data_IF_070322170644
#
_entry.id   IF_070322170644
#
_cell.length_a   1.000
_cell.length_b   1.000
_cell.length_c   1.000
_cell.angle_alpha   90.00
_cell.angle_beta   90.00
_cell.angle_gamma   90.00
#
_symmetry.space_group_name_H-M   'P 1'
#
loop_
_entity.id
_entity.type
_entity.pdbx_description
1 polymer ?
#
# COMPACT_ATOMS: atom_id res chain seq x y z
N UNK A 1 10.21 -28.01 35.63
CA UNK A 1 9.94 -27.18 34.21
C UNK A 1 8.88 -27.14 33.78
N UNK A 2 8.12 -25.31 33.74
CA UNK A 2 6.98 -25.35 33.99
C UNK A 2 6.48 -25.61 32.09
N UNK A 3 5.79 -26.57 31.93
CA UNK A 3 4.95 -26.84 30.50
C UNK A 3 4.30 -25.40 30.17
N UNK A 4 4.55 -24.58 29.56
CA UNK A 4 3.34 -23.26 29.31
C UNK A 4 2.93 -23.95 28.40
N UNK A 5 1.36 -23.64 28.46
CA UNK A 5 0.51 -23.74 28.39
C UNK A 5 0.86 -23.74 26.61
N UNK A 6 0.53 -24.51 25.65
CA UNK A 6 0.57 -24.65 24.27
C UNK A 6 -0.21 -23.32 23.41
N UNK A 7 -1.48 -23.26 23.90
CA UNK A 7 -2.62 -22.76 23.90
C UNK A 7 -1.91 -21.00 23.97
N UNK A 8 -1.58 -20.65 25.58
CA UNK A 8 -1.29 -19.41 26.21
C UNK A 8 -0.09 -19.04 24.89
N UNK A 9 0.77 -19.71 24.60
CA UNK A 9 1.93 -19.33 23.80
C UNK A 9 1.37 -19.11 22.26
N UNK A 10 -0.06 -19.95 21.82
CA UNK A 10 0.09 -19.34 20.62
C UNK A 10 -1.65 -18.15 20.86
N UNK A 11 -1.95 -18.21 21.77
CA UNK A 11 -2.50 -16.59 22.20
C UNK A 11 -1.99 -15.54 22.22
N UNK A 12 -0.62 -15.61 22.24
CA UNK A 12 0.29 -14.39 22.62
C UNK A 12 1.13 -14.56 21.44
N UNK A 13 1.16 -15.44 20.15
CA UNK A 13 1.55 -15.44 19.03
C UNK A 13 0.49 -14.79 17.67
N UNK A 14 -0.64 -15.05 18.53
CA UNK A 14 -2.15 -15.00 17.64
C UNK A 14 -2.42 -13.55 18.22
N UNK A 15 -1.92 -12.79 19.00
CA UNK A 15 -2.35 -11.50 19.52
C UNK A 15 -1.18 -10.69 18.81
N UNK A 16 0.18 -10.99 19.19
CA UNK A 16 1.11 -10.44 18.45
C UNK A 16 1.01 -10.43 16.47
N UNK A 17 0.72 -11.12 16.18
CA UNK A 17 0.12 -11.91 15.16
C UNK A 17 -0.77 -10.74 14.38
N UNK A 18 -1.95 -10.44 14.72
CA UNK A 18 -3.15 -9.73 14.82
C UNK A 18 -2.96 -8.14 14.51
N UNK A 19 -1.72 -7.72 15.27
CA UNK A 19 -1.35 -6.35 15.02
C UNK A 19 -0.68 -6.04 14.05
N UNK A 20 -0.14 -7.00 13.18
CA UNK A 20 0.83 -7.25 11.95
C UNK A 20 0.17 -7.27 10.57
N UNK A 21 -0.83 -7.72 10.87
CA UNK A 21 -2.26 -8.47 9.75
C UNK A 21 -3.01 -7.74 9.86
N UNK A 22 -3.24 -6.58 9.97
CA UNK A 22 -4.39 -5.49 10.06
C UNK A 22 -4.36 -5.04 8.95
N UNK A 23 -4.99 -4.89 7.88
CA UNK A 23 -5.28 -3.91 6.34
C UNK A 23 -6.38 -2.91 7.11
N UNK A 24 -5.58 -1.82 6.72
CA UNK A 24 -6.48 -0.30 6.67
C UNK A 24 -6.80 0.12 5.42
N UNK A 25 -8.10 0.70 4.92
CA UNK A 25 -8.34 1.47 4.08
C UNK A 25 -8.72 2.33 4.22
N UNK A 26 -8.32 3.72 2.97
CA UNK A 26 -8.94 5.14 2.89
C UNK A 26 -10.10 4.68 2.10
N UNK A 27 -10.80 5.26 1.86
CA UNK A 27 -12.39 5.10 1.23
C UNK A 27 -12.73 6.35 0.32
N UNK A 28 -13.08 6.65 -0.87
CA UNK A 28 -13.98 7.36 -1.47
C UNK A 28 -15.10 7.61 -0.83
N UNK A 29 -15.57 7.38 0.56
CA UNK A 29 -17.04 6.94 1.05
C UNK A 29 -16.69 7.81 2.17
N UNK A 30 -17.19 9.19 2.36
CA UNK A 30 -17.73 10.00 3.39
C UNK A 30 -16.56 10.10 4.23
N UNK A 31 -15.32 10.19 3.93
CA UNK A 31 -14.48 10.11 4.81
C UNK A 31 -13.84 8.77 5.32
N UNK A 32 -14.86 7.97 5.63
CA UNK A 32 -14.55 6.35 5.87
C UNK A 32 -13.66 5.92 5.52
N UNK A 33 -13.15 5.50 7.08
CA UNK A 33 -11.73 4.67 6.81
C UNK A 33 -12.34 3.22 7.37
N UNK A 34 -12.05 2.06 6.71
CA UNK A 34 -12.28 0.55 6.74
C UNK A 34 -10.88 -0.13 7.62
N UNK A 35 -11.19 -1.47 8.44
CA UNK A 35 -10.38 -2.24 8.12
C UNK A 35 -10.71 -3.70 8.26
N UNK A 36 -9.86 -4.86 7.96
CA UNK A 36 -10.23 -6.38 7.89
C UNK A 36 -9.06 -6.69 8.59
N UNK A 37 -9.08 -8.15 9.18
CA UNK A 37 -8.03 -8.98 9.09
C UNK A 37 -7.24 -9.72 7.61
N UNK A 38 -6.08 -9.75 8.06
CA UNK A 38 -5.54 -10.39 6.32
C UNK A 38 -4.92 -11.59 6.67
N UNK A 39 -5.30 -12.45 8.07
CA UNK A 39 -4.89 -13.73 8.20
C UNK A 39 -6.79 -14.45 8.76
N UNK A 40 -7.53 -13.95 9.12
CA UNK A 40 -8.70 -14.26 9.35
C UNK A 40 -10.08 -13.71 8.41
N UNK A 41 -10.64 -14.95 7.80
CA UNK A 41 -11.26 -14.14 6.68
C UNK A 41 -12.60 -13.91 7.59
N UNK A 42 -13.31 -12.87 6.98
CA UNK A 42 -14.25 -11.57 7.86
C UNK A 42 -14.54 -10.31 6.58
N UNK A 43 -15.50 -9.34 6.68
CA UNK A 43 -15.92 -8.46 6.39
C UNK A 43 -15.55 -7.53 7.02
N UNK A 44 -14.99 -6.10 6.44
CA UNK A 44 -14.47 -5.10 6.94
C UNK A 44 -15.29 -4.45 8.02
N UNK A 45 -14.83 -3.36 8.74
CA UNK A 45 -15.47 -2.79 9.89
C UNK A 45 -14.96 -1.77 9.64
N UNK A 46 -15.53 -0.55 10.08
CA UNK A 46 -15.18 1.02 10.48
C UNK A 46 -14.01 0.85 11.41
N UNK A 47 -13.05 1.74 10.65
CA UNK A 47 -11.67 1.86 11.43
C UNK A 47 -11.61 3.32 12.11
N UNK A 48 -12.46 4.08 11.70
CA UNK A 48 -12.22 5.79 11.70
C UNK A 48 -12.62 6.60 10.87
N UNK A 49 -12.47 7.78 10.96
CA UNK A 49 -12.76 8.96 9.91
C UNK A 49 -11.20 10.08 9.20
N UNK A 50 -10.96 10.10 7.60
CA UNK A 50 -10.19 10.81 7.84
C UNK A 50 -10.62 12.41 7.80
N UNK A 51 -9.39 13.14 8.09
CA UNK A 51 -9.58 14.36 8.41
C UNK A 51 -10.68 15.73 7.41
N UNK A 52 -10.91 14.88 6.52
CA UNK A 52 -11.89 15.69 5.34
C UNK A 52 -12.10 14.62 4.32
N UNK A 53 -13.20 14.76 3.69
CA UNK A 53 -14.08 13.93 2.52
C UNK A 53 -12.75 14.35 1.40
N UNK A 54 -12.60 13.37 0.92
CA UNK A 54 -11.48 13.36 -0.42
C UNK A 54 -11.62 11.91 -1.35
N UNK A 55 -11.86 12.23 -2.25
CA UNK A 55 -11.80 11.51 -3.75
C UNK A 55 -10.46 10.93 -3.65
N UNK A 56 -10.19 9.39 -3.27
CA UNK A 56 -9.39 8.75 -3.51
C UNK A 56 -9.48 7.59 -4.77
N UNK A 57 -8.45 7.30 -5.21
CA UNK A 57 -8.06 7.34 -6.33
C UNK A 57 -6.79 5.45 -6.39
N UNK A 58 -8.20 4.34 -5.80
CA UNK A 58 -6.86 3.45 -5.43
C UNK A 58 -5.65 3.05 -5.69
N UNK A 59 -5.00 1.68 -5.25
CA UNK A 59 -3.57 1.63 -4.96
C UNK A 59 -3.36 1.24 -3.35
N UNK A 60 -2.33 1.71 -3.23
CA UNK A 60 -1.70 1.88 -1.62
C UNK A 60 -1.40 3.16 -0.85
N UNK A 61 -1.42 2.93 0.38
CA UNK A 61 -1.22 4.05 0.94
C UNK A 61 0.32 3.79 1.39
N UNK A 62 1.02 5.22 2.21
CA UNK A 62 2.39 4.68 2.71
C UNK A 62 2.28 4.20 4.45
N UNK A 63 2.91 3.13 4.80
CA UNK A 63 3.20 2.49 5.85
C UNK A 63 4.33 2.47 6.34
N UNK A 64 4.54 2.06 8.12
CA UNK A 64 5.34 1.30 8.54
C UNK A 64 4.35 0.63 9.58
N UNK A 65 5.15 -0.36 10.45
CA UNK A 65 4.68 -1.22 11.17
C UNK A 65 3.47 -0.96 12.07
N UNK A 66 3.59 0.57 12.74
CA UNK A 66 3.01 1.20 13.20
C UNK A 66 1.85 2.25 12.56
N UNK A 67 2.42 3.26 11.81
CA UNK A 67 1.75 4.34 11.03
C UNK A 67 1.13 3.46 9.69
N UNK A 68 0.01 4.11 9.08
CA UNK A 68 -0.55 4.08 7.62
C UNK A 68 -0.71 5.48 7.42
N UNK A 69 -0.16 6.16 6.44
CA UNK A 69 -0.25 7.49 6.00
C UNK A 69 -1.01 7.60 4.67
N UNK A 70 -2.05 8.12 4.31
CA UNK A 70 -2.67 9.20 3.05
C UNK A 70 -2.02 10.11 2.10
N UNK A 71 -1.64 10.63 1.24
CA UNK A 71 -1.26 11.95 0.43
C UNK A 71 -1.70 11.93 -0.92
N UNK A 72 -1.63 12.77 -1.79
CA UNK A 72 -2.08 12.96 -3.00
C UNK A 72 -3.54 12.53 -3.46
N UNK A 73 -3.78 12.55 -2.92
CA UNK A 73 -5.63 12.57 -3.03
C UNK A 73 -6.38 14.06 -3.06
N UNK A 74 -7.49 13.81 -3.79
CA UNK A 74 -8.66 15.37 -3.85
C UNK A 74 -9.56 15.71 -2.67
N UNK A 75 -9.67 16.69 -2.21
CA UNK A 75 -10.75 17.29 -1.78
C UNK A 75 -11.08 18.52 -1.77
N UNK A 76 -12.20 18.76 -2.58
CA UNK A 76 -12.66 19.91 -3.23
C UNK A 76 -11.58 20.80 -3.90
N UNK A 77 -10.54 19.79 -4.60
CA UNK A 77 -8.83 19.94 -5.61
C UNK A 77 -8.43 19.61 -5.01
N UNK A 78 -7.35 19.77 -5.90
CA UNK A 78 -6.19 19.68 -5.52
C UNK A 78 -5.11 19.79 -3.98
N UNK A 79 -4.97 18.86 -3.35
CA UNK A 79 -4.44 19.16 -2.23
C UNK A 79 -3.23 18.96 -1.97
N UNK A 80 -2.01 19.01 -1.06
CA UNK A 80 -0.74 18.91 -0.15
C UNK A 80 -0.99 18.44 1.23
N UNK A 81 -2.09 17.94 1.63
CA UNK A 81 -2.59 17.62 3.05
C UNK A 81 -2.02 16.11 3.09
N UNK A 82 -1.37 15.49 4.13
CA UNK A 82 -1.05 14.14 4.78
C UNK A 82 -1.64 13.74 5.27
N UNK A 83 -2.86 12.75 5.61
CA UNK A 83 -3.05 12.29 7.28
C UNK A 83 -2.79 10.78 7.60
N UNK A 84 -2.25 10.87 8.55
CA UNK A 84 -2.12 9.28 9.62
C UNK A 84 -2.87 9.16 10.29
N UNK A 85 -2.92 7.92 10.78
CA UNK A 85 -3.53 6.99 11.45
C UNK A 85 -2.26 5.59 12.27
N UNK A 86 -2.69 5.65 13.21
CA UNK A 86 -2.22 4.16 14.13
C UNK A 86 -2.65 3.38 13.35
N UNK A 87 -2.17 2.06 13.54
CA UNK A 87 -2.56 1.04 12.60
C UNK A 87 -3.12 0.19 13.84
N UNK A 88 -2.59 -0.37 14.99
CA UNK A 88 -3.23 -0.69 15.97
C UNK A 88 -4.20 -0.64 16.16
N UNK A 89 -4.70 0.76 16.52
CA UNK A 89 -6.11 1.10 16.94
C UNK A 89 -6.87 1.80 16.07
N UNK A 90 -8.13 1.47 16.11
CA UNK A 90 -9.23 2.03 15.76
C UNK A 90 -9.03 3.48 15.69
N UNK A 91 -9.70 4.47 15.05
CA UNK A 91 -9.66 5.73 15.51
C UNK A 91 -9.43 6.83 14.45
N UNK A 92 -10.13 8.49 14.54
CA UNK A 92 -9.76 9.17 13.51
C UNK A 92 -8.34 9.05 12.97
N UNK A 93 -7.65 9.75 11.78
CA UNK A 93 -6.77 9.86 11.23
C UNK A 93 -6.58 11.20 11.93
N UNK A 94 -5.12 11.92 11.84
CA UNK A 94 -4.79 12.90 12.50
C UNK A 94 -3.50 14.02 11.25
N UNK A 95 -3.46 15.29 11.12
CA UNK A 95 -2.60 16.06 10.16
C UNK A 95 -0.82 15.33 10.69
N UNK A 96 -0.71 14.73 9.27
CA UNK A 96 0.62 14.48 9.75
C UNK A 96 1.73 15.51 9.13
N UNK A 97 1.36 16.70 8.14
CA UNK A 97 1.81 17.53 7.50
C UNK A 97 1.58 17.82 5.86
N UNK A 98 2.26 18.38 4.93
CA UNK A 98 1.96 18.42 3.99
C UNK A 98 3.36 17.94 2.37
N UNK A 99 2.28 17.54 1.45
CA UNK A 99 3.79 17.63 -0.14
C UNK A 99 4.07 18.73 -0.17
N UNK A 100 5.55 18.47 -1.20
CA UNK A 100 5.94 19.75 -1.60
C UNK A 100 5.39 20.78 -2.72
N UNK A 101 4.09 19.66 -3.17
CA UNK A 101 3.40 20.55 -3.94
C UNK A 101 1.83 20.02 -4.15
N UNK A 102 0.59 20.74 -3.86
CA UNK A 102 -0.65 20.20 -3.95
C UNK A 102 -0.80 19.34 -5.29
N UNK A 103 -1.36 18.13 -5.22
CA UNK A 103 -2.18 17.14 -6.26
C UNK A 103 -2.55 15.95 -6.28
N UNK A 104 -3.76 15.73 -6.87
CA UNK A 104 -4.15 14.76 -6.60
C UNK A 104 -3.61 13.18 -7.96
N UNK A 105 -3.97 12.13 -7.66
CA UNK A 105 -3.85 11.28 -8.17
C UNK A 105 -2.56 10.58 -8.74
N UNK A 106 -1.63 11.08 -7.27
CA UNK A 106 -0.33 10.52 -6.80
C UNK A 106 -0.53 9.03 -6.44
N UNK A 107 0.57 8.49 -6.41
CA UNK A 107 0.54 7.16 -5.56
C UNK A 107 1.49 7.09 -4.40
N UNK A 108 1.44 5.92 -3.80
CA UNK A 108 2.09 5.90 -2.29
C UNK A 108 2.49 4.75 -1.98
N UNK A 109 3.94 4.58 -1.32
CA UNK A 109 4.92 3.37 -0.96
C UNK A 109 5.38 3.66 0.46
N UNK A 110 5.83 3.07 1.53
CA UNK A 110 6.66 3.36 2.34
C UNK A 110 7.55 2.00 2.30
N UNK A 111 8.65 2.38 2.82
CA UNK A 111 9.19 1.25 3.90
C UNK A 111 9.56 1.65 5.35
N UNK A 112 9.96 0.70 6.46
CA UNK A 112 10.12 0.92 7.76
C UNK A 112 9.93 2.34 8.65
N UNK A 113 11.28 3.47 7.47
CA UNK A 113 11.49 4.53 8.01
C UNK A 113 11.12 5.81 6.84
N UNK A 114 10.60 5.21 5.70
CA UNK A 114 10.57 6.79 4.59
C UNK A 114 8.97 6.17 3.60
N UNK A 115 8.44 7.48 3.88
CA UNK A 115 7.16 7.35 2.91
C UNK A 115 7.26 8.06 1.69
N UNK A 116 7.01 7.54 0.83
CA UNK A 116 7.53 8.49 -0.52
C UNK A 116 5.87 8.59 -1.14
N UNK A 117 5.68 9.76 -1.89
CA UNK A 117 4.29 9.75 -3.03
C UNK A 117 4.85 10.48 -3.91
N UNK A 118 4.86 9.96 -5.35
CA UNK A 118 5.28 10.08 -6.29
C UNK A 118 3.94 10.41 -7.94
N UNK A 119 4.83 10.73 -8.76
CA UNK A 119 3.90 11.50 -9.60
C UNK A 119 2.30 12.03 -9.31
N UNK A 120 1.00 12.34 -10.09
CA UNK A 120 0.06 12.82 -9.79
C UNK A 120 -0.19 14.03 -10.62
N UNK A 121 -0.58 14.87 -10.49
CA UNK A 121 -1.62 16.17 -11.21
C UNK A 121 -2.29 17.43 -10.65
N UNK A 122 -1.87 18.98 -11.04
CA UNK A 122 -2.66 19.78 -10.78
C UNK A 122 -2.03 20.40 -11.69
N UNK A 123 -3.10 21.03 -12.76
CA UNK A 123 -2.93 22.17 -13.82
C UNK A 123 -1.59 20.99 -14.81
N UNK A 124 -1.46 20.06 -14.87
CA UNK A 124 -0.47 19.18 -15.77
C UNK A 124 0.06 18.36 -15.07
N UNK A 125 0.51 17.21 -15.47
CA UNK A 125 1.34 15.91 -14.93
C UNK A 125 2.40 16.33 -14.21
N UNK A 126 2.81 15.28 -12.91
CA UNK A 126 3.94 15.63 -11.95
C UNK A 126 4.84 14.67 -12.33
N UNK A 127 6.37 14.88 -11.95
CA UNK A 127 7.42 13.90 -11.91
C UNK A 127 7.71 13.61 -10.77
N UNK A 128 7.26 14.76 -9.94
CA UNK A 128 8.18 14.61 -8.75
C UNK A 128 7.86 13.34 -7.54
N UNK A 129 8.48 13.06 -7.22
CA UNK A 129 8.98 12.40 -6.24
C UNK A 129 9.21 12.74 -4.60
N UNK A 130 8.44 13.29 -3.55
CA UNK A 130 8.23 13.86 -2.06
C UNK A 130 8.68 12.21 -1.05
N UNK A 131 9.19 12.84 -0.33
CA UNK A 131 9.30 11.80 0.87
C UNK A 131 9.26 12.48 2.36
N UNK A 132 9.15 11.56 2.95
CA UNK A 132 9.37 11.77 4.85
C UNK A 132 9.30 10.87 5.62
N UNK A 133 9.91 11.19 6.56
CA UNK A 133 10.27 10.42 7.76
C UNK A 133 9.06 9.69 8.51
N UNK A 134 8.34 8.23 8.34
CA UNK A 134 7.26 8.12 8.96
C UNK A 134 6.84 8.20 10.58
N UNK A 135 8.19 7.95 10.84
CA UNK A 135 7.58 8.43 12.81
C UNK A 135 7.77 9.35 13.39
N UNK A 136 8.04 10.56 12.52
CA UNK A 136 7.65 12.02 13.37
C UNK A 136 6.68 12.58 12.03
N UNK A 137 5.85 13.59 12.19
CA UNK A 137 4.97 14.25 11.77
C UNK A 137 5.93 15.42 10.73
N UNK A 138 5.82 15.71 10.63
CA UNK A 138 6.38 17.22 9.28
C UNK A 138 6.16 16.76 7.78
N UNK A 139 6.66 17.94 7.33
CA UNK A 139 6.05 17.71 5.78
C UNK A 139 7.22 17.49 4.75
N UNK A 140 6.93 16.59 3.75
CA UNK A 140 7.63 15.82 2.39
C UNK A 140 8.36 16.92 1.81
N UNK A 141 9.87 16.30 1.79
CA UNK A 141 10.84 17.17 1.08
C UNK A 141 10.99 16.04 -0.28
N UNK A 142 11.84 17.17 -1.05
CA UNK A 142 11.82 16.33 -2.52
C UNK A 142 12.73 15.44 -2.71
N UNK A 143 12.48 14.17 -3.24
CA UNK A 143 13.19 12.79 -3.54
C UNK A 143 13.62 12.67 -5.04
N UNK A 144 13.43 13.58 -5.59
CA UNK A 144 13.93 13.27 -7.07
C UNK A 144 12.55 13.29 -7.68
N UNK A 145 13.00 12.99 -9.17
CA UNK A 145 11.92 12.47 -10.30
C UNK A 145 11.45 11.27 -10.73
N UNK A 146 10.28 10.73 -11.63
CA UNK A 146 10.25 10.14 -12.17
C UNK A 146 10.90 10.27 -13.06
N UNK A 147 10.77 9.53 -14.04
CA UNK A 147 11.54 9.24 -15.80
C UNK A 147 10.61 10.08 -16.71
N UNK A 148 9.45 10.24 -16.28
CA UNK A 148 8.22 10.65 -16.83
C UNK A 148 7.14 11.00 -16.36
N UNK A 149 6.75 12.52 -16.65
CA UNK A 149 5.13 13.14 -15.67
C UNK A 149 4.25 12.29 -16.16
N UNK A 150 3.52 11.70 -14.87
CA UNK A 150 2.28 11.37 -15.22
C UNK A 150 1.39 11.03 -13.85
N UNK A 151 0.12 10.50 -13.49
CA UNK A 151 -0.55 10.91 -12.71
C UNK A 151 -1.02 9.09 -12.91
N UNK A 152 -2.06 8.54 -12.10
CA UNK A 152 -2.74 7.27 -11.87
C UNK A 152 -1.86 6.28 -12.22
N UNK A 153 -0.91 6.33 -11.38
CA UNK A 153 0.27 5.21 -11.27
C UNK A 153 0.23 4.17 -10.05
N UNK A 154 0.84 3.31 -10.31
CA UNK A 154 0.53 2.57 -8.28
C UNK A 154 2.23 1.85 -8.56
N UNK A 155 2.34 1.95 -7.07
CA UNK A 155 3.94 1.44 -6.73
C UNK A 155 3.71 0.19 -5.54
N UNK A 156 4.82 -0.61 -5.42
CA UNK A 156 5.33 -1.04 -4.51
C UNK A 156 6.63 -1.27 -3.74
N UNK A 157 7.26 -1.60 -2.24
CA UNK A 157 8.31 -1.63 -2.30
C UNK A 157 9.25 -3.11 -1.47
N UNK A 158 10.48 -3.09 -1.77
CA UNK A 158 11.22 -4.18 -1.16
C UNK A 158 11.83 -2.69 -0.14
N UNK A 159 12.90 -3.48 1.09
CA UNK A 159 13.05 -2.56 2.53
C UNK A 159 14.35 -1.63 1.57
N UNK A 160 14.67 -2.17 0.05
CA UNK A 160 15.37 -0.71 -0.42
C UNK A 160 15.33 -0.67 -1.65
N UNK A 161 13.90 -1.05 -2.16
CA UNK A 161 13.79 -0.24 -3.58
C UNK A 161 12.04 0.10 -3.55
N UNK A 162 12.00 1.27 -4.09
CA UNK A 162 10.25 1.80 -4.50
C UNK A 162 10.94 1.64 -6.10
N UNK A 163 9.17 0.77 -6.35
CA UNK A 163 8.72 0.43 -8.13
C UNK A 163 7.23 1.35 -7.97
N UNK A 164 7.62 2.07 -9.63
CA UNK A 164 6.65 2.82 -9.69
C UNK A 164 5.90 2.12 -11.04
N UNK A 165 4.84 1.93 -11.54
CA UNK A 165 4.34 1.69 -12.97
C UNK A 165 3.08 2.19 -13.11
N UNK A 166 2.79 2.41 -14.48
CA UNK A 166 1.62 2.58 -15.00
C UNK A 166 1.47 4.18 -15.24
N UNK A 167 0.62 4.51 -15.12
CA UNK A 167 -0.45 5.58 -15.32
C UNK A 167 -0.42 6.23 -16.63
N UNK A 168 -0.90 7.95 -16.65
CA UNK A 168 -1.38 8.32 -17.91
C UNK A 168 -0.93 9.86 -17.67
N UNK A 169 -0.34 10.35 -19.17
CA UNK A 169 0.30 11.61 -19.35
C UNK A 169 -0.84 12.67 -19.30
N UNK A 170 -2.02 12.80 -18.67
CA UNK A 170 -3.32 13.26 -18.64
C UNK A 170 -3.96 13.93 -19.78
N UNK A 171 -3.47 13.39 -20.85
CA UNK A 171 -4.01 14.09 -21.82
C UNK A 171 -5.38 14.20 -22.24
N UNK A 172 -5.87 12.99 -22.15
CA UNK A 172 -7.29 11.92 -22.17
C UNK A 172 -6.83 10.96 -21.54
N UNK A 173 -8.20 9.89 -20.18
CA UNK A 173 -8.09 8.80 -19.70
C UNK A 173 -8.27 7.78 -20.66
N UNK A 174 -8.10 8.39 -21.75
CA UNK A 174 -8.33 6.70 -23.06
C UNK A 174 -7.20 6.42 -23.98
N UNK A 175 -6.12 7.16 -24.13
CA UNK A 175 -5.30 7.58 -24.88
C UNK A 175 -3.93 7.20 -24.59
N UNK A 176 -3.88 7.57 -23.79
CA UNK A 176 -1.84 7.84 -23.06
C UNK A 176 -1.72 6.84 -21.89
N UNK A 177 -1.98 5.46 -22.00
CA UNK A 177 -1.68 4.75 -20.84
C UNK A 177 -0.27 4.72 -20.76
N UNK A 178 0.35 4.74 -19.92
CA UNK A 178 1.95 4.05 -19.94
C UNK A 178 2.25 2.71 -19.24
N UNK A 179 2.99 1.76 -19.66
CA UNK A 179 3.42 0.17 -19.73
C UNK A 179 5.21 0.93 -18.25
N UNK A 180 5.28 1.74 -18.61
CA UNK A 180 6.44 1.97 -17.88
C UNK A 180 6.42 1.57 -16.43
N UNK A 181 7.98 1.01 -16.03
CA UNK A 181 8.00 0.63 -14.57
C UNK A 181 9.36 1.64 -14.24
N UNK A 182 9.13 2.15 -13.27
CA UNK A 182 10.45 3.05 -13.17
C UNK A 182 10.91 2.47 -11.34
N UNK A 183 11.82 2.38 -10.79
CA UNK A 183 12.38 2.41 -9.62
C UNK A 183 13.15 3.05 -9.21
N UNK A 184 13.67 3.91 -7.87
CA UNK A 184 14.49 4.22 -6.89
C UNK A 184 14.98 3.34 -5.99
N UNK A 185 16.38 4.02 -4.66
CA UNK A 185 16.53 3.26 -3.97
C UNK A 185 16.55 3.87 -2.45
N UNK A 186 15.66 3.39 -2.11
CA UNK A 186 15.14 4.23 -1.23
C UNK A 186 15.52 5.08 -0.34
N UNK A 187 16.98 4.48 -0.27
CA UNK A 187 17.67 4.84 1.27
C UNK A 187 18.76 6.46 0.65
N UNK A 188 18.42 6.94 -0.30
CA UNK A 188 19.49 8.14 -0.95
C UNK A 188 18.25 8.80 -2.23
N UNK A 189 18.50 9.62 -2.23
CA UNK A 189 17.42 10.87 -2.83
C UNK A 189 18.18 10.97 -4.56
N UNK A 190 17.27 10.87 -5.27
CA UNK A 190 17.75 10.96 -6.82
C UNK A 190 17.04 10.50 -7.56
N UNK A 191 16.84 10.70 -9.00
CA UNK A 191 15.71 10.56 -9.79
C UNK A 191 15.62 8.87 -10.09
N UNK A 192 14.28 8.57 -10.21
CA UNK A 192 14.34 7.18 -10.73
C UNK A 192 15.02 6.86 -11.95
N UNK A 193 14.89 5.33 -12.27
CA UNK A 193 15.70 4.52 -13.31
C UNK A 193 14.47 3.85 -13.86
N UNK A 194 14.31 3.69 -14.98
CA UNK A 194 14.22 2.65 -15.84
C UNK A 194 13.76 0.76 -15.39
N UNK A 195 13.16 0.72 -15.33
CA UNK A 195 12.65 -0.86 -14.47
C UNK A 195 12.84 -1.56 -15.36
N UNK A 196 11.77 -1.11 -16.38
CA UNK A 196 11.03 -2.33 -17.80
C UNK A 196 9.24 -1.89 -17.63
N UNK A 197 8.71 -2.70 -18.13
CA UNK A 197 7.38 -2.59 -18.64
C UNK A 197 6.47 -3.70 -18.16
N UNK A 198 5.10 -2.79 -18.08
CA UNK A 198 3.83 -3.97 -17.70
C UNK A 198 3.60 -4.79 -18.97
N UNK A 199 2.90 -6.02 -18.68
CA UNK A 199 2.56 -6.70 -19.75
C UNK A 199 1.36 -5.89 -20.67
N UNK A 200 1.11 -5.03 -19.96
CA UNK A 200 0.04 -4.07 -20.72
C UNK A 200 -0.05 -2.60 -20.56
N UNK A 201 -0.20 -1.37 -21.04
CA UNK A 201 -0.28 -0.04 -20.52
C UNK A 201 -1.42 -0.13 -20.17
N UNK A 202 -1.62 0.50 -18.77
CA UNK A 202 -2.56 1.05 -17.85
C UNK A 202 -2.65 1.76 -17.06
N UNK A 203 -4.11 2.50 -16.29
CA UNK A 203 -3.73 3.50 -15.19
C UNK A 203 -4.98 3.00 -14.46
N UNK A 204 -4.73 3.56 -13.33
CA UNK A 204 -5.71 2.93 -12.21
C UNK A 204 -5.72 1.85 -10.98
N UNK A 205 -4.87 1.02 -11.76
CA UNK A 205 -4.70 -0.24 -11.22
C UNK A 205 -3.87 -0.07 -9.96
N UNK A 206 -3.58 -1.47 -9.35
CA UNK A 206 -3.21 -0.98 -7.75
C UNK A 206 -2.07 -2.25 -7.73
N UNK A 207 -0.47 -1.59 -7.10
CA UNK A 207 0.73 -2.10 -6.74
C UNK A 207 0.32 -2.71 -4.80
N UNK A 208 0.71 -4.33 -5.24
CA UNK A 208 1.55 -4.38 -3.86
C UNK A 208 2.11 -5.68 -3.65
N UNK A 209 2.99 -6.09 -2.99
CA UNK A 209 3.82 -7.15 -3.08
C UNK A 209 4.69 -7.94 -1.58
N UNK A 210 5.42 -8.73 -1.62
CA UNK A 210 6.74 -9.08 -0.57
C UNK A 210 7.50 -8.30 -0.75
N UNK A 211 8.52 -8.51 -0.14
CA UNK A 211 10.39 -8.12 -0.04
C UNK A 211 10.74 -8.85 -1.35
N UNK A 212 10.64 -9.59 -2.11
CA UNK A 212 11.16 -10.46 -3.60
C UNK A 212 10.15 -9.79 -4.57
N UNK A 213 8.90 -9.78 -4.61
CA UNK A 213 7.88 -9.43 -5.70
C UNK A 213 7.23 -8.54 -5.91
N UNK A 214 6.93 -7.78 -6.49
CA UNK A 214 5.59 -6.90 -6.71
C UNK A 214 4.60 -7.39 -7.67
N UNK A 215 3.52 -7.28 -7.27
CA UNK A 215 2.22 -7.61 -8.22
C UNK A 215 1.59 -6.50 -8.98
N UNK A 216 1.13 -6.29 -10.28
CA UNK A 216 0.14 -4.86 -10.83
C UNK A 216 -1.11 -5.53 -10.64
N UNK A 217 -2.40 -5.19 -10.44
CA UNK A 217 -3.46 -6.05 -10.47
C UNK A 217 -4.50 -4.99 -11.18
N UNK A 218 -5.68 -5.21 -12.03
CA UNK A 218 -6.69 -4.57 -12.51
C UNK A 218 -5.76 -3.55 -13.26
N UNK A 219 -6.75 -2.60 -13.66
CA UNK A 219 -6.89 -1.01 -14.15
C UNK A 219 -7.83 -0.99 -15.47
N UNK A 220 -7.76 0.68 -16.20
CA UNK A 220 -8.06 0.49 -17.09
C UNK A 220 -7.51 0.62 -18.09
N UNK A 221 -8.24 0.97 -19.66
CA UNK A 221 -7.48 1.29 -20.70
C UNK A 221 -6.69 0.29 -21.23
N UNK A 222 -7.47 -1.00 -21.40
CA UNK A 222 -8.51 -1.34 -21.09
C UNK A 222 -8.92 -1.98 -19.65
N UNK A 223 -10.21 -1.57 -19.35
CA UNK A 223 -10.48 -2.00 -17.73
C UNK A 223 -10.10 -3.57 -17.76
N UNK A 224 -9.30 -4.35 -16.58
CA UNK A 224 -8.90 -5.70 -16.95
C UNK A 224 -8.41 -6.30 -16.09
N UNK A 225 -9.27 -7.25 -15.79
CA UNK A 225 -8.72 -8.03 -14.41
C UNK A 225 -6.77 -9.02 -14.31
N UNK A 226 -5.63 -8.53 -15.40
CA UNK A 226 -4.27 -9.02 -15.31
C UNK A 226 -4.06 -8.31 -14.32
N UNK A 227 -3.10 -9.27 -13.47
CA UNK A 227 -2.19 -9.44 -11.90
C UNK A 227 -0.68 -9.80 -12.87
N UNK A 228 -0.37 -8.91 -13.11
CA UNK A 228 1.27 -8.61 -13.54
C UNK A 228 2.46 -8.76 -12.32
N UNK A 229 3.67 -9.33 -12.63
CA UNK A 229 4.23 -9.72 -11.78
C UNK A 229 5.72 -8.94 -11.89
N UNK A 230 6.56 -9.01 -10.87
CA UNK A 230 8.22 -8.52 -11.28
C UNK A 230 8.94 -8.75 -9.80
N UNK A 231 9.87 -9.55 -10.18
CA UNK A 231 11.30 -9.42 -9.24
C UNK A 231 11.76 -8.18 -8.64
N UNK A 232 11.48 -7.65 -7.24
CA UNK A 232 12.06 -6.29 -7.03
C UNK A 232 13.50 -5.97 -7.76
N UNK A 233 14.39 -7.17 -7.02
CA UNK A 233 15.89 -7.34 -6.57
C UNK A 233 16.29 -7.26 -7.89
N UNK A 234 15.99 -7.43 -9.42
CA UNK A 234 15.90 -7.31 -10.94
C UNK A 234 15.61 -6.38 -11.84
N UNK A 235 15.68 -5.59 -12.61
CA UNK A 235 15.36 -5.12 -13.93
C UNK A 235 15.05 -6.21 -14.96
N UNK A 236 13.77 -5.72 -15.53
CA UNK A 236 13.29 -6.55 -16.55
C UNK A 236 12.26 -6.22 -16.56
N UNK A 237 11.01 -6.50 -17.51
CA UNK A 237 9.66 -6.43 -17.80
C UNK A 237 8.60 -7.51 -16.47
N UNK A 238 7.57 -7.06 -16.85
CA UNK A 238 6.80 -7.58 -15.74
C UNK A 238 6.47 -8.97 -16.58
N UNK A 239 5.66 -10.04 -15.82
CA UNK A 239 4.95 -11.55 -16.51
C UNK A 239 4.09 -11.07 -16.04
N UNK A 240 3.01 -12.06 -16.80
CA UNK A 240 1.93 -12.62 -16.41
C UNK A 240 1.84 -13.71 -15.32
N UNK A 241 0.60 -13.21 -14.00
CA UNK A 241 0.77 -13.64 -13.04
C UNK A 241 -0.46 -14.78 -12.82
N UNK A 242 -1.37 -14.03 -13.39
CA UNK A 242 -2.89 -14.37 -12.98
C UNK A 242 -4.37 -13.23 -13.13
N UNK A 243 -5.04 -14.04 -12.93
CA UNK A 243 -5.91 -12.19 -13.00
C UNK A 243 -6.91 -12.69 -11.47
N UNK A 244 -7.51 -11.19 -11.15
CA UNK A 244 -8.58 -11.23 -10.59
C UNK A 244 -9.72 -11.55 -10.86
N UNK A 245 -10.65 -12.13 -9.70
CA UNK A 245 -12.04 -12.51 -10.12
C UNK A 245 -12.87 -11.44 -11.00
N UNK A 246 -12.85 -10.19 -11.13
CA UNK A 246 -13.46 -9.57 -12.12
C UNK A 246 -12.43 -8.35 -12.41
N UNK A 247 -12.77 -7.52 -13.84
CA UNK A 247 -11.80 -6.64 -14.43
C UNK A 247 -12.49 -5.41 -13.51
N UNK A 248 -11.33 -4.97 -12.96
CA UNK A 248 -11.77 -3.18 -12.05
C UNK A 248 -10.55 -2.58 -11.74
N UNK A 249 -10.68 -1.15 -11.50
CA UNK A 249 -9.84 -0.62 -11.08
C UNK A 249 -9.65 0.26 -10.09
N UNK A 250 -9.16 1.29 -9.46
CA UNK A 250 -8.96 2.06 -8.03
C UNK A 250 -9.47 0.99 -7.04
N UNK A 251 -8.91 -0.03 -6.84
CA UNK A 251 -8.98 -0.91 -6.21
C UNK A 251 -8.07 -0.56 -5.24
N UNK A 252 -8.40 -0.38 -3.76
CA UNK A 252 -7.35 -0.65 -2.67
C UNK A 252 -6.60 -1.84 -2.46
N UNK A 253 -5.32 -1.48 -2.06
CA UNK A 253 -3.99 -2.37 -2.59
C UNK A 253 -3.24 -2.72 -0.93
N UNK A 254 -3.66 -3.93 -0.69
CA UNK A 254 -2.04 -4.05 0.22
C UNK A 254 -1.90 -5.41 -0.02
N UNK A 255 -0.76 -5.36 1.16
CA UNK A 255 -0.20 -7.08 1.37
C UNK A 255 0.53 -7.51 2.69
N UNK A 256 0.78 -8.81 2.85
CA UNK A 256 1.26 -8.91 4.28
C UNK A 256 2.42 -10.27 4.23
N UNK A 257 3.32 -9.80 2.94
CA UNK A 257 4.09 -10.35 2.26
C UNK A 257 4.37 -11.65 2.11
N UNK A 258 2.71 -12.48 2.27
CA UNK A 258 2.56 -13.74 1.52
C UNK A 258 1.60 -13.64 0.58
N UNK A 259 0.65 -12.83 1.31
CA UNK A 259 -1.01 -12.52 0.14
C UNK A 259 -0.65 -11.29 -0.04
N UNK A 260 -1.01 -10.93 -1.03
CA UNK A 260 -1.77 -9.49 -1.75
C UNK A 260 -3.31 -9.45 -1.78
N UNK A 261 -3.59 -8.34 -1.82
CA UNK A 261 -5.36 -8.24 -1.45
C UNK A 261 -5.67 -7.05 -2.39
N UNK A 262 -6.69 -6.91 -3.11
CA UNK A 262 -7.25 -6.17 -4.01
C UNK A 262 -8.90 -6.30 -3.53
N UNK A 263 -9.04 -4.95 -2.89
CA UNK A 263 -10.26 -4.42 -2.32
C UNK A 263 -10.91 -3.58 -3.21
N UNK A 264 -12.79 -3.54 -3.46
CA UNK A 264 -13.26 -2.64 -3.67
C UNK A 264 -12.90 -2.45 -5.10
N UNK A 265 -13.13 -1.03 -6.17
CA UNK A 265 -12.76 -0.84 -6.82
C UNK A 265 -13.97 0.05 -7.69
N UNK A 266 -13.90 0.28 -8.78
CA UNK A 266 -14.71 1.14 -9.82
C UNK A 266 -16.00 0.05 -10.07
N UNK A 267 -17.12 0.42 -10.60
CA UNK A 267 -18.44 0.07 -10.04
C UNK A 267 -18.98 -0.20 -8.71
N UNK A 268 -18.53 0.36 -7.85
CA UNK A 268 -18.55 0.18 -5.95
C UNK A 268 -19.03 -1.19 -5.79
N UNK A 269 -17.51 -1.70 -6.21
CA UNK A 269 -17.51 -3.55 -5.80
C UNK A 269 -17.41 -3.11 -4.13
N UNK A 270 -17.53 -4.45 -3.24
CA UNK A 270 -17.45 -4.94 -2.02
C UNK A 270 -16.81 -6.06 -1.84
N UNK A 271 -15.82 -6.44 -2.91
CA UNK A 271 -15.35 -7.92 -2.96
C UNK A 271 -13.60 -7.42 -2.51
N UNK A 272 -13.14 -8.63 -1.68
CA UNK A 272 -11.82 -8.34 -1.34
C UNK A 272 -11.24 -9.60 -2.34
N UNK A 273 -10.12 -9.31 -2.92
CA UNK A 273 -9.49 -10.56 -3.82
C UNK A 273 -8.17 -10.80 -2.85
N UNK A 274 -7.90 -12.16 -3.03
CA UNK A 274 -6.67 -12.28 -2.41
C UNK A 274 -5.96 -13.13 -3.46
N UNK A 275 -4.38 -13.20 -3.52
CA UNK A 275 -3.58 -13.90 -4.17
C UNK A 275 -2.57 -14.43 -3.61
N UNK A 276 -1.57 -15.59 -3.53
CA UNK A 276 -0.15 -16.03 -2.61
C UNK A 276 0.36 -15.29 -3.49
N UNK A 277 1.77 -14.56 -3.34
CA UNK A 277 2.68 -13.46 -4.15
C UNK A 277 3.83 -14.39 -4.50
N UNK A 278 4.12 -15.62 -3.68
CA UNK A 278 5.03 -16.62 -3.87
C UNK A 278 4.86 -17.53 -5.46
N UNK A 279 3.20 -17.53 -5.54
CA UNK A 279 3.29 -18.40 -6.69
C UNK A 279 2.25 -17.75 -7.81
N UNK A 280 2.60 -17.65 -8.89
CA UNK A 280 1.82 -17.67 -9.86
C UNK A 280 0.18 -18.30 -10.37
N UNK A 281 -0.61 -18.05 -10.32
CA UNK A 281 -2.01 -18.30 -10.53
C UNK A 281 -3.30 -16.62 -10.30
N UNK A 282 -4.43 -17.37 -10.86
CA UNK A 282 -5.47 -16.76 -9.89
C UNK A 282 -6.16 -15.88 -8.87
N UNK A 283 -6.46 -14.83 -8.33
CA UNK A 283 -7.13 -14.51 -7.31
C UNK A 283 -8.16 -15.47 -6.55
N UNK A 284 -8.93 -15.53 -5.87
CA UNK A 284 -9.52 -15.52 -5.26
C UNK A 284 -10.35 -14.69 -3.91
N UNK A 285 -12.08 -14.89 -4.33
CA UNK A 285 -12.44 -14.32 -3.33
C UNK A 285 -12.17 -14.66 -1.90
N UNK A 286 -12.10 -13.37 -1.21
CA UNK A 286 -11.81 -13.57 0.39
C UNK A 286 -12.40 -12.86 0.93
N UNK A 287 -13.18 -11.91 1.04
CA UNK A 287 -14.32 -11.41 1.99
C UNK A 287 -14.90 -10.60 1.48
N UNK A 288 -15.82 -9.78 1.57
CA UNK A 288 -16.35 -8.54 1.59
C UNK A 288 -16.22 -7.46 2.55
N UNK A 289 -16.00 -6.17 1.64
CA UNK A 289 -16.38 -5.12 2.42
C UNK A 289 -17.70 -4.71 3.16
N UNK A 290 -18.06 -4.18 3.86
CA UNK A 290 -19.10 -3.65 4.79
C UNK A 290 -19.97 -2.96 4.03
N UNK A 291 -19.60 -2.15 2.95
CA UNK A 291 -20.25 -1.58 1.92
C UNK A 291 -19.47 -1.40 0.46
N UNK A 292 -20.06 -1.27 -0.74
CA UNK A 292 -19.38 -1.10 -1.60
C UNK A 292 -18.48 0.33 -2.00
N UNK A 293 -17.31 0.45 -2.21
CA UNK A 293 -16.30 1.22 -2.40
C UNK A 293 -15.87 0.99 -3.72
N UNK A 294 -15.88 3.07 -4.85
CA UNK A 294 -15.42 3.07 -5.99
C UNK A 294 -13.70 3.27 -5.87
N UNK A 295 -13.02 3.37 -5.07
CA UNK A 295 -11.82 3.80 -4.79
C UNK A 295 -11.37 3.99 -3.18
N UNK A 296 -10.09 3.43 -3.15
CA UNK A 296 -9.56 3.40 -1.47
C UNK A 296 -8.23 3.08 -2.16
N UNK A 297 -7.02 3.77 -0.97
CA UNK A 297 -5.65 3.15 -0.62
C UNK A 297 -5.43 2.44 0.43
N UNK A 298 -4.78 1.08 0.52
CA UNK A 298 -4.99 0.22 1.70
C UNK A 298 -3.54 0.34 2.20
N UNK A 299 -3.06 0.13 3.39
CA UNK A 299 -1.87 0.24 3.99
C UNK A 299 -2.51 -0.60 5.12
N UNK A 300 -0.82 -1.24 5.43
CA UNK A 300 -0.57 -2.48 6.18
C UNK A 300 0.78 -2.54 7.14
N UNK A 301 0.55 -3.08 8.24
CA UNK A 301 1.82 -3.15 9.22
C UNK A 301 2.94 -4.14 8.63
N UNK A 302 2.57 -4.97 7.11
CA UNK A 302 3.29 -6.18 6.86
C UNK A 302 3.72 -6.04 5.41
N UNK A 303 3.76 -4.73 4.66
CA UNK A 303 3.63 -5.05 3.13
C UNK A 303 5.59 -5.38 2.92
N UNK A 304 5.52 -5.65 1.58
CA UNK A 304 6.94 -5.99 0.93
C UNK A 304 8.33 -5.24 1.63
N UNK A 305 7.96 -3.44 1.88
CA UNK A 305 8.77 -2.52 2.56
C UNK A 305 9.17 -3.00 3.60
N UNK A 306 8.72 -3.34 4.40
CA UNK A 306 8.55 -3.73 5.85
C UNK A 306 9.56 -4.58 5.90
N UNK A 307 11.16 -4.27 6.48
CA UNK A 307 12.25 -5.26 7.06
C UNK A 307 11.66 -5.45 8.30
N UNK A 308 11.14 -7.16 8.54
CA UNK A 308 11.43 -7.91 10.00
C UNK A 308 12.24 -7.97 10.54
N UNK A 309 13.35 -8.43 10.27
CA UNK A 309 14.88 -8.28 10.66
C UNK A 309 15.46 -6.94 11.02
N UNK A 310 15.06 -5.54 10.94
CA UNK A 310 15.75 -4.55 11.42
C UNK A 310 14.87 -4.34 13.05
N UNK A 311 15.82 -4.20 14.17
CA UNK A 311 16.00 -4.16 15.47
C UNK A 311 14.72 -2.64 15.25
N UNK A 312 13.43 -2.72 16.02
CA UNK A 312 12.68 -1.87 16.64
C UNK A 312 11.23 -2.01 15.42
N UNK A 313 11.53 -3.01 14.19
CA UNK A 313 10.52 -3.56 13.28
C UNK A 313 9.81 -5.02 13.74
N UNK A 314 10.87 -5.40 14.33
CA UNK A 314 10.51 -6.67 15.40
C UNK A 314 9.41 -6.39 16.32
N UNK A 315 9.03 -7.42 16.34
CA UNK A 315 7.91 -7.66 17.24
C UNK A 315 8.19 -7.81 18.80
N UNK A 316 7.36 -6.70 19.64
CA UNK A 316 8.04 -6.30 21.19
C UNK A 316 8.69 -7.89 21.57
N UNK A 317 10.20 -8.05 21.62
CA UNK A 317 10.25 -9.38 22.20
C UNK A 317 9.24 -9.35 23.77
N UNK A 318 8.76 -10.53 23.88
CA UNK A 318 8.53 -10.53 25.31
C UNK A 318 9.87 -11.13 25.72
N UNK A 319 10.77 -9.39 26.60
CA UNK A 319 11.64 -9.80 27.81
C UNK A 319 10.69 -10.50 28.53
N UNK A 320 11.97 -12.06 28.66
CA UNK A 320 11.36 -13.09 29.88
C UNK A 320 11.00 -12.71 31.20
N UNK A 321 9.66 -12.29 31.61
CA UNK A 321 9.09 -11.85 32.52
C UNK A 321 10.54 -12.36 33.57
N UNK A 322 11.62 -11.66 34.13
CA UNK A 322 12.08 -12.15 35.18
C UNK A 322 11.01 -12.50 36.50
N UNK A 323 10.79 -13.50 36.68
CA UNK A 323 9.40 -13.22 38.00
C UNK A 323 10.82 -13.38 39.32
N UNK A 324 10.87 -12.36 39.80
CA UNK A 324 11.48 -12.63 41.44
C UNK A 324 10.82 -13.79 41.74
N UNK A 325 12.50 -14.57 41.86
CA UNK A 325 12.33 -15.79 42.51
C UNK A 325 12.92 -17.18 42.50
N UNK A 326 13.24 -16.75 40.80
CA UNK A 326 14.04 -18.26 40.53
C UNK A 326 15.41 -18.08 40.43
N UNK A 327 16.27 -18.48 41.26
CA UNK A 327 17.74 -19.24 41.71
C UNK A 327 17.99 -20.05 40.36
N UNK A 328 18.67 -19.91 40.00
CA UNK A 328 19.05 -21.25 38.97
C UNK A 328 20.05 -21.77 39.64
N UNK A 329 19.78 -23.36 39.71
CA UNK A 329 20.90 -24.25 40.52
C UNK A 329 21.37 -25.50 39.24
#
# INVERSE_FOLDING_TARGET
MAIWDIKERNDIVRANDNRTQKAVLFTDVSNKIKTFSMVSQGNSIDFGLMTKDRTVHGGTGSSSTTRGLISGVEASGNVDDIDYIEIAHNGNAADFGNLSAARGYAANIANNTRAITFGGGNSGMKDIIDFGTIANTGNFVDFGNLSVARDQLAGTTSPTRAIFAGGSDGASPSSNAYNTIDFCTIASTGNAADFGDLTVARINGGMTGSQIRGTFAGGQNPQINVIDYITIASTGNAIDFGDLTAARRQNGMMSNNVYGYACGGSHSQNVIDRWLIASTGNATDWADLDENIGGSQGVSGSHGGIDLSTPGSQRPQVTALNRPGQTIG
#
